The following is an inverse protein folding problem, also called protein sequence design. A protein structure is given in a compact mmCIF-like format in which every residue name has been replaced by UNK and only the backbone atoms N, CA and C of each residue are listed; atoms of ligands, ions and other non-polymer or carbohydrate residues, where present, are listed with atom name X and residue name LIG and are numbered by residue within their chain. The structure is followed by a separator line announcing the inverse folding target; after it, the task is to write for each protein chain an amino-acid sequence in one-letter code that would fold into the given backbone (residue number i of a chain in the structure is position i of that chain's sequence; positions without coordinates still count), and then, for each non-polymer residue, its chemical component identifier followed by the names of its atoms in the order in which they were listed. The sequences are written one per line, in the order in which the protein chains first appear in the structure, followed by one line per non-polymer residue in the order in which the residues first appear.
data_IF_334030063462
#
_entry.id   IF_334030063462
#
_cell.length_a   1.000
_cell.length_b   1.000
_cell.length_c   1.000
_cell.angle_alpha   90.00
_cell.angle_beta   90.00
_cell.angle_gamma   90.00
#
_symmetry.space_group_name_H-M   'P 1'
#
loop_
_entity.id
_entity.type
_entity.pdbx_description
1 polymer ?
#
# COMPACT_ATOMS: atom_id res chain seq x y z
N UNK A 1 -65.51 16.97 -38.35
CA UNK A 1 -63.90 17.14 -37.92
C UNK A 1 -63.73 16.71 -39.62
N UNK A 2 -62.67 16.67 -39.90
CA UNK A 2 -61.61 16.51 -41.10
C UNK A 2 -61.34 15.19 -40.80
N UNK A 3 -61.19 14.61 -42.17
CA UNK A 3 -60.15 13.00 -41.43
C UNK A 3 -58.91 13.42 -41.42
N UNK A 4 -58.17 14.37 -41.80
CA UNK A 4 -57.19 15.21 -40.83
C UNK A 4 -56.79 15.32 -39.84
N UNK A 5 -57.87 15.85 -38.79
CA UNK A 5 -57.78 16.03 -37.64
C UNK A 5 -58.04 14.56 -36.53
N UNK A 6 -58.60 13.12 -37.44
CA UNK A 6 -58.53 12.22 -36.76
C UNK A 6 -57.66 11.72 -37.07
N UNK A 7 -56.56 11.42 -38.26
CA UNK A 7 -55.43 11.07 -38.38
C UNK A 7 -54.29 10.98 -37.71
N UNK A 8 -54.57 12.77 -37.57
CA UNK A 8 -53.36 13.50 -36.35
C UNK A 8 -53.81 12.87 -34.90
N UNK A 9 -55.09 12.99 -34.97
CA UNK A 9 -55.45 12.49 -33.10
C UNK A 9 -54.80 10.90 -33.08
N UNK A 10 -55.31 10.42 -34.07
CA UNK A 10 -54.59 8.91 -33.61
C UNK A 10 -53.07 8.90 -33.65
N UNK A 11 -52.48 9.72 -34.78
CA UNK A 11 -51.24 9.42 -34.67
C UNK A 11 -50.62 10.24 -33.18
N UNK A 12 -51.32 10.84 -32.79
CA UNK A 12 -50.81 11.60 -30.99
C UNK A 12 -51.25 10.52 -30.13
N UNK A 13 -51.92 10.08 -30.64
CA UNK A 13 -52.71 9.21 -29.59
C UNK A 13 -51.45 7.52 -29.33
N UNK A 14 -51.15 7.22 -31.05
CA UNK A 14 -50.03 6.25 -30.90
C UNK A 14 -48.72 6.32 -30.17
N UNK A 15 -48.31 7.25 -30.70
CA UNK A 15 -46.57 8.56 -30.16
C UNK A 15 -47.24 8.25 -28.62
N UNK A 16 -48.05 8.51 -28.31
CA UNK A 16 -48.51 8.39 -26.50
C UNK A 16 -48.34 7.06 -26.20
N UNK A 17 -49.14 6.29 -27.01
CA UNK A 17 -49.35 4.93 -26.20
C UNK A 17 -47.77 4.38 -26.19
N UNK A 18 -46.86 4.01 -27.21
CA UNK A 18 -45.94 4.03 -27.49
C UNK A 18 -44.89 3.91 -26.49
N UNK A 19 -44.96 5.41 -26.01
CA UNK A 19 -44.09 6.31 -25.29
C UNK A 19 -44.35 5.62 -23.65
N UNK A 20 -45.22 5.90 -23.43
CA UNK A 20 -45.92 5.18 -22.28
C UNK A 20 -45.42 3.56 -21.86
N UNK A 21 -45.88 2.88 -22.83
CA UNK A 21 -45.27 1.38 -22.69
C UNK A 21 -43.78 1.79 -22.10
N UNK A 22 -42.92 2.06 -23.56
CA UNK A 22 -41.75 2.38 -22.98
C UNK A 22 -41.19 2.77 -21.30
N UNK A 23 -42.13 3.64 -21.22
CA UNK A 23 -41.47 4.19 -19.78
C UNK A 23 -41.34 3.38 -18.76
N UNK A 24 -43.18 2.60 -19.09
CA UNK A 24 -43.17 1.76 -17.73
C UNK A 24 -42.51 0.24 -17.60
N UNK A 25 -41.88 0.80 -19.34
CA UNK A 25 -40.93 -1.20 -19.38
C UNK A 25 -39.61 -0.61 -18.63
N UNK A 26 -38.98 0.70 -19.11
CA UNK A 26 -37.50 1.37 -18.66
C UNK A 26 -37.63 0.79 -17.07
N UNK A 27 -39.17 1.37 -16.48
CA UNK A 27 -39.04 1.30 -14.63
C UNK A 27 -38.93 0.01 -14.52
N UNK A 28 -39.61 -0.99 -14.98
CA UNK A 28 -39.67 -2.33 -14.74
C UNK A 28 -38.39 -3.05 -15.02
N UNK A 29 -37.67 -2.57 -15.97
CA UNK A 29 -36.33 -3.28 -16.48
C UNK A 29 -35.10 -2.72 -15.49
N UNK A 30 -35.57 -1.79 -14.66
CA UNK A 30 -34.28 -1.49 -13.64
C UNK A 30 -34.57 -2.03 -12.27
N UNK A 31 -35.21 -3.44 -12.19
CA UNK A 31 -36.12 -4.46 -11.12
C UNK A 31 -36.73 -3.67 -9.96
N UNK A 32 -37.36 -2.35 -9.99
CA UNK A 32 -38.20 -1.44 -8.98
C UNK A 32 -39.23 -2.39 -8.95
N UNK A 33 -39.16 -2.76 -7.35
CA UNK A 33 -40.56 -4.15 -7.03
C UNK A 33 -42.10 -3.14 -7.41
N UNK A 34 -42.85 -4.68 -8.09
CA UNK A 34 -43.87 -3.90 -8.90
C UNK A 34 -45.22 -3.06 -7.55
N UNK A 35 -45.23 -3.31 -6.43
CA UNK A 35 -45.57 -2.70 -5.32
C UNK A 35 -45.32 -1.32 -5.23
N UNK A 36 -44.14 -0.63 -5.22
CA UNK A 36 -43.97 0.88 -5.54
C UNK A 36 -44.85 1.54 -6.45
N UNK A 37 -45.41 2.76 -5.63
CA UNK A 37 -46.15 3.81 -6.37
C UNK A 37 -44.94 4.64 -7.32
N UNK A 38 -45.95 5.35 -7.77
CA UNK A 38 -45.03 6.20 -8.57
C UNK A 38 -44.69 7.40 -7.74
N UNK A 39 -45.32 7.48 -6.91
CA UNK A 39 -44.91 9.12 -5.69
C UNK A 39 -43.36 7.92 -5.13
N UNK A 40 -43.55 6.92 -4.68
CA UNK A 40 -42.86 6.03 -4.00
C UNK A 40 -41.08 6.47 -5.01
N UNK A 41 -41.22 5.93 -6.29
CA UNK A 41 -40.74 6.38 -7.44
C UNK A 41 -40.34 7.30 -7.41
N UNK A 42 -40.41 8.33 -7.27
CA UNK A 42 -40.20 9.66 -7.43
C UNK A 42 -39.36 10.23 -5.87
N UNK A 43 -40.14 9.98 -4.55
CA UNK A 43 -39.20 9.89 -3.44
C UNK A 43 -37.65 8.92 -4.06
N UNK A 44 -37.31 8.00 -4.63
CA UNK A 44 -36.21 7.18 -4.53
C UNK A 44 -35.34 8.15 -5.18
N UNK A 45 -35.84 9.29 -6.07
CA UNK A 45 -34.85 10.51 -7.04
C UNK A 45 -34.36 11.41 -5.95
N UNK A 46 -35.00 11.77 -4.91
CA UNK A 46 -34.13 12.37 -3.42
C UNK A 46 -33.12 11.42 -2.97
N UNK A 47 -33.61 10.35 -3.12
CA UNK A 47 -32.13 9.60 -2.46
C UNK A 47 -30.73 9.07 -3.36
N UNK A 48 -31.19 9.37 -4.75
CA UNK A 48 -30.32 9.75 -5.60
C UNK A 48 -29.66 10.83 -5.59
N UNK A 49 -30.08 12.12 -5.56
CA UNK A 49 -30.21 12.99 -5.23
C UNK A 49 -29.49 13.54 -3.73
N UNK A 50 -29.55 12.45 -2.90
CA UNK A 50 -28.70 12.79 -1.44
C UNK A 50 -27.27 11.57 -1.54
N UNK A 51 -27.30 10.89 -2.77
CA UNK A 51 -25.86 10.45 -3.24
C UNK A 51 -25.25 10.72 -4.38
N UNK A 52 -25.23 12.02 -5.14
CA UNK A 52 -24.72 12.89 -5.52
C UNK A 52 -24.11 13.93 -4.96
N UNK A 53 -24.80 14.34 -4.05
CA UNK A 53 -24.85 15.46 -2.82
C UNK A 53 -22.87 15.02 -2.16
N UNK A 54 -23.28 13.96 -1.63
CA UNK A 54 -22.34 13.03 -1.03
C UNK A 54 -21.14 12.63 -1.92
N UNK A 55 -21.05 12.23 -2.99
CA UNK A 55 -20.43 12.53 -4.29
C UNK A 55 -19.65 13.29 -4.30
N UNK A 56 -20.33 14.65 -4.45
CA UNK A 56 -19.20 16.04 -4.55
C UNK A 56 -18.94 16.17 -3.20
N UNK A 57 -18.88 15.54 -2.34
CA UNK A 57 -18.49 16.37 -1.26
C UNK A 57 -16.97 15.82 -0.98
N UNK A 58 -17.32 14.39 -1.18
CA UNK A 58 -16.32 13.42 -1.55
C UNK A 58 -15.23 13.77 -2.54
N UNK A 59 -15.83 14.26 -3.42
CA UNK A 59 -14.40 14.23 -4.47
C UNK A 59 -13.83 16.16 -4.14
N UNK A 60 -14.96 16.94 -3.54
CA UNK A 60 -14.25 18.00 -3.00
C UNK A 60 -13.11 17.89 -2.08
N UNK A 61 -13.19 17.37 -0.99
CA UNK A 61 -12.36 16.37 -0.43
C UNK A 61 -11.02 15.89 -0.54
N UNK A 62 -11.09 15.02 -2.05
CA UNK A 62 -10.02 14.34 -2.46
C UNK A 62 -9.33 15.55 -3.11
N UNK A 63 -10.24 16.71 -3.98
CA UNK A 63 -9.45 17.34 -4.65
C UNK A 63 -8.38 18.17 -3.78
N UNK A 64 -8.59 18.64 -2.19
CA UNK A 64 -8.04 19.31 -1.85
C UNK A 64 -6.68 18.30 -0.91
N UNK A 65 -6.87 17.39 -0.72
CA UNK A 65 -5.94 16.35 -0.49
C UNK A 65 -5.44 16.51 -1.62
N UNK A 66 -5.28 16.07 -2.92
CA UNK A 66 -4.63 15.89 -4.15
C UNK A 66 -3.50 16.71 -4.04
N UNK A 67 -3.92 17.89 -4.00
CA UNK A 67 -3.15 19.11 -3.66
C UNK A 67 -1.53 19.08 -3.19
N UNK A 68 -1.63 18.05 -2.31
CA UNK A 68 -0.12 17.75 -1.51
C UNK A 68 0.18 16.83 -1.89
N UNK A 69 -0.42 15.98 -2.42
CA UNK A 69 0.13 14.53 -2.62
C UNK A 69 0.62 14.26 -4.20
N UNK A 70 1.93 13.16 -4.67
CA UNK A 70 2.10 12.87 -5.48
C UNK A 70 1.29 12.14 -6.82
N UNK A 71 1.13 13.12 -8.17
CA UNK A 71 0.38 12.60 -8.83
C UNK A 71 0.39 10.90 -8.94
N UNK A 72 0.70 10.25 -8.69
CA UNK A 72 0.95 8.67 -8.74
C UNK A 72 -0.11 7.94 -7.91
N UNK A 73 -0.13 8.69 -6.88
CA UNK A 73 -1.26 8.64 -5.56
C UNK A 73 -2.79 9.21 -5.98
N UNK A 74 -2.57 9.84 -7.42
CA UNK A 74 -4.30 10.21 -6.85
C UNK A 74 -5.37 8.71 -8.04
N UNK A 75 -4.89 8.12 -8.19
CA UNK A 75 -5.68 6.95 -8.57
C UNK A 75 -6.66 6.64 -7.17
N UNK A 76 -6.13 6.75 -6.05
CA UNK A 76 -7.12 6.49 -5.22
C UNK A 76 -8.04 6.95 -4.57
N UNK A 77 -8.36 8.58 -5.55
CA UNK A 77 -9.59 9.62 -5.05
C UNK A 77 -10.41 9.42 -6.24
N UNK A 78 -10.62 8.67 -6.31
CA UNK A 78 -11.96 8.03 -7.66
C UNK A 78 -13.36 7.94 -6.35
N UNK A 79 -14.23 8.02 -6.77
CA UNK A 79 -16.05 7.67 -6.27
C UNK A 79 -16.30 6.14 -6.98
N UNK A 80 -15.46 4.83 -6.63
CA UNK A 80 -15.74 3.36 -6.75
C UNK A 80 -15.84 2.94 -5.71
N UNK A 81 -16.12 1.73 -5.66
CA UNK A 81 -15.72 0.65 -4.59
C UNK A 81 -14.30 0.28 -4.77
N UNK A 82 -13.52 0.08 -5.51
CA UNK A 82 -12.14 -0.30 -5.54
C UNK A 82 -11.34 0.60 -5.60
N UNK A 83 -11.27 2.09 -5.20
CA UNK A 83 -10.73 3.32 -5.10
C UNK A 83 -10.65 3.59 -3.77
N UNK A 84 -12.25 3.32 -2.96
CA UNK A 84 -12.52 3.16 -1.83
C UNK A 84 -11.21 2.07 -1.10
N UNK A 85 -11.67 1.02 -1.49
CA UNK A 85 -10.34 0.08 -0.65
C UNK A 85 -9.32 0.59 -1.17
N UNK A 86 -8.35 0.76 -2.23
CA UNK A 86 -7.22 1.23 -2.62
C UNK A 86 -7.01 2.43 -1.64
N UNK A 87 -7.74 2.96 -1.54
CA UNK A 87 -7.47 4.41 -0.47
C UNK A 87 -6.83 4.19 0.99
N UNK A 88 -7.97 3.12 1.62
CA UNK A 88 -8.06 2.49 2.61
C UNK A 88 -6.14 1.72 3.06
N UNK A 89 -6.09 0.61 1.87
CA UNK A 89 -4.88 0.27 1.72
C UNK A 89 -3.52 1.44 1.82
N UNK A 90 -4.06 1.79 1.47
CA UNK A 90 -2.93 3.44 1.07
C UNK A 90 -2.18 3.56 2.43
N UNK A 91 -3.44 4.21 3.03
CA UNK A 91 -3.69 4.87 4.71
C UNK A 91 -2.52 3.47 5.32
N UNK A 92 -3.03 2.23 5.58
CA UNK A 92 -2.61 1.16 6.15
C UNK A 92 -0.96 1.01 6.03
N UNK A 93 -0.55 1.67 4.42
CA UNK A 93 0.87 1.18 4.30
C UNK A 93 1.41 2.68 4.89
N UNK A 94 1.00 3.71 5.21
CA UNK A 94 1.44 4.86 5.56
C UNK A 94 1.59 4.52 6.93
N UNK A 95 0.54 3.91 7.79
CA UNK A 95 0.61 4.26 9.15
C UNK A 95 1.40 2.89 9.49
N UNK A 96 1.52 1.80 8.67
CA UNK A 96 2.73 0.99 8.91
C UNK A 96 4.18 1.00 9.08
N UNK A 97 4.18 2.13 8.40
CA UNK A 97 5.70 2.88 7.99
C UNK A 97 6.21 2.95 8.85
N UNK A 98 7.62 2.46 9.11
CA UNK A 98 8.65 2.49 10.43
C UNK A 98 9.07 3.65 10.60
N UNK A 99 9.27 4.25 11.35
CA UNK A 99 10.05 5.76 11.59
C UNK A 99 11.75 5.79 10.82
N UNK A 100 12.13 4.63 10.40
CA UNK A 100 13.18 4.99 9.76
C UNK A 100 13.07 4.32 8.25
N UNK A 101 11.77 4.11 7.49
CA UNK A 101 12.03 3.88 6.48
C UNK A 101 11.50 5.44 5.69
N UNK A 102 11.01 6.89 6.35
CA UNK A 102 11.05 8.29 5.72
C UNK A 102 12.57 8.53 5.71
N UNK A 103 13.64 7.89 6.43
CA UNK A 103 15.14 8.27 5.54
C UNK A 103 15.52 7.22 4.95
N UNK A 104 15.09 6.34 4.89
CA UNK A 104 15.90 4.85 3.99
C UNK A 104 14.75 4.34 2.96
N UNK A 105 14.16 5.56 2.71
CA UNK A 105 13.00 5.35 1.29
C UNK A 105 14.11 4.99 -0.32
N UNK A 106 14.86 3.96 -0.34
CA UNK A 106 15.47 4.11 -1.46
C UNK A 106 15.01 2.15 -1.90
N UNK A 107 14.47 2.64 -3.32
CA UNK A 107 13.97 0.92 -4.23
C UNK A 107 15.12 0.22 -4.07
N UNK A 108 16.24 0.37 -3.73
CA UNK A 108 17.32 -0.63 -3.59
C UNK A 108 17.16 -1.54 -1.96
N UNK A 109 16.30 -1.13 -0.97
CA UNK A 109 15.74 -2.10 0.33
C UNK A 109 14.59 -3.01 -0.46
N UNK A 110 13.49 -2.75 -2.08
CA UNK A 110 12.98 -3.42 -2.11
C UNK A 110 13.69 -4.21 -3.35
N UNK A 111 14.67 -5.29 -2.86
CA UNK A 111 14.74 -6.23 -3.56
C UNK A 111 15.50 -7.48 -2.31
N UNK A 112 14.94 -8.77 -3.03
CA UNK A 112 14.73 -10.41 -2.34
C UNK A 112 16.16 -10.49 -1.83
N UNK A 113 17.21 -10.16 -3.05
CA UNK A 113 19.15 -9.90 -2.75
C UNK A 113 18.92 -9.14 -0.51
N UNK A 114 18.39 -8.48 -0.48
CA UNK A 114 18.15 -7.59 0.84
C UNK A 114 18.43 -8.26 1.44
N UNK A 115 17.12 -9.38 1.71
CA UNK A 115 17.10 -10.37 2.96
C UNK A 115 18.33 -11.20 3.17
N UNK A 116 19.32 -12.01 1.86
CA UNK A 116 20.18 -12.78 2.49
C UNK A 116 21.17 -10.88 2.88
N UNK A 117 21.24 -10.08 2.47
CA UNK A 117 22.40 -8.92 3.39
C UNK A 117 22.08 -9.06 4.63
N UNK A 118 20.69 -9.00 5.07
CA UNK A 118 20.32 -7.90 6.19
C UNK A 118 20.40 -9.57 7.15
N UNK A 119 20.63 -10.48 6.73
CA UNK A 119 20.82 -11.90 7.92
C UNK A 119 22.03 -12.17 7.49
N UNK A 120 23.41 -11.74 6.56
CA UNK A 120 24.89 -11.84 7.05
C UNK A 120 24.93 -11.07 7.87
N UNK A 121 24.51 -9.94 8.00
CA UNK A 121 24.53 -8.76 8.62
C UNK A 121 24.28 -8.83 10.30
N UNK A 122 23.19 -9.32 10.51
CA UNK A 122 22.84 -10.24 11.86
C UNK A 122 23.86 -11.18 12.21
N UNK A 123 24.30 -11.89 11.36
CA UNK A 123 25.08 -13.57 11.75
C UNK A 123 26.63 -12.84 12.08
N UNK A 124 27.29 -11.77 11.44
CA UNK A 124 28.41 -11.02 12.00
C UNK A 124 28.54 -10.51 12.74
N UNK A 125 27.35 -9.58 13.13
CA UNK A 125 27.53 -8.87 14.61
C UNK A 125 27.30 -10.05 15.63
N UNK A 126 26.48 -10.98 15.42
CA UNK A 126 26.34 -12.48 16.85
C UNK A 126 27.28 -12.72 16.84
N UNK A 127 28.55 -12.98 16.09
CA UNK A 127 29.67 -13.53 15.82
C UNK A 127 30.95 -12.39 16.53
N UNK A 128 30.54 -11.23 16.00
CA UNK A 128 31.71 -10.32 16.43
C UNK A 128 31.48 -9.47 17.79
N UNK A 129 30.01 -8.79 18.52
CA UNK A 129 29.70 -8.84 19.35
C UNK A 129 31.06 -9.31 20.69
N UNK A 130 30.54 -10.78 20.77
CA UNK A 130 30.83 -11.72 21.61
C UNK A 130 32.48 -12.12 21.50
N UNK A 131 32.87 -12.61 20.32
CA UNK A 131 34.29 -11.86 20.07
C UNK A 131 35.16 -10.82 20.78
N UNK A 132 34.45 -9.63 20.24
CA UNK A 132 34.76 -8.31 20.92
C UNK A 132 34.92 -7.98 22.07
N UNK A 133 34.30 -8.68 22.98
CA UNK A 133 33.84 -8.75 24.53
C UNK A 133 34.44 -9.59 25.20
N UNK A 134 34.84 -10.50 24.04
CA UNK A 134 36.60 -11.91 25.05
C UNK A 134 37.81 -11.34 24.50
N UNK A 135 37.93 -10.46 23.71
CA UNK A 135 39.13 -10.13 23.38
C UNK A 135 39.83 -8.95 23.63
N UNK A 136 38.80 -7.78 23.93
CA UNK A 136 38.72 -6.29 24.66
C UNK A 136 39.57 -6.60 25.36
N UNK A 137 39.65 -6.85 26.35
CA UNK A 137 40.13 -7.08 27.54
C UNK A 137 42.04 -7.51 27.52
N UNK A 138 41.94 -7.87 26.70
CA UNK A 138 43.08 -8.84 26.52
C UNK A 138 44.19 -8.34 25.36
N UNK A 139 43.59 -7.69 24.30
CA UNK A 139 43.99 -7.51 22.84
C UNK A 139 43.32 -6.26 22.24
N UNK A 140 44.36 -5.22 21.97
CA UNK A 140 43.99 -4.20 21.39
C UNK A 140 42.84 -4.32 19.75
N UNK A 141 41.82 -4.87 19.85
CA UNK A 141 41.11 -5.06 18.84
C UNK A 141 41.24 -3.99 17.23
N UNK A 142 41.48 -2.65 17.73
CA UNK A 142 41.60 -1.75 16.54
C UNK A 142 43.10 -1.77 15.68
N UNK A 143 44.17 -2.62 16.46
CA UNK A 143 45.44 -2.74 16.36
C UNK A 143 45.62 -3.85 15.68
N UNK A 144 44.45 -4.78 15.13
CA UNK A 144 44.76 -5.78 14.51
C UNK A 144 45.16 -6.00 13.14
N UNK A 145 46.11 -6.58 12.40
CA UNK A 145 46.16 -6.52 11.30
C UNK A 145 45.45 -7.98 10.29
N UNK A 146 45.57 -7.95 8.94
CA UNK A 146 45.19 -8.66 8.24
C UNK A 146 45.57 -10.03 9.29
N UNK A 147 44.03 -11.20 8.28
CA UNK A 147 44.22 -12.50 8.79
C UNK A 147 45.87 -12.89 8.65
N UNK A 148 46.34 -12.93 7.34
CA UNK A 148 47.18 -13.43 7.07
C UNK A 148 48.90 -13.50 8.03
N UNK A 149 48.19 -11.85 8.22
CA UNK A 149 49.53 -11.14 9.33
C UNK A 149 49.65 -12.48 11.02
N UNK A 150 48.24 -12.25 11.38
CA UNK A 150 47.76 -13.17 12.69
C UNK A 150 48.32 -14.60 12.25
N UNK A 151 47.80 -15.15 11.13
CA UNK A 151 48.45 -16.20 10.34
C UNK A 151 49.80 -16.66 10.61
N UNK A 152 50.43 -15.83 10.54
CA UNK A 152 51.82 -16.16 9.94
C UNK A 152 52.76 -15.84 11.50
N UNK A 153 52.11 -14.75 12.14
CA UNK A 153 53.04 -14.59 13.39
C UNK A 153 52.52 -16.06 14.70
N UNK A 154 51.24 -16.44 14.73
CA UNK A 154 50.79 -17.32 14.90
C UNK A 154 51.66 -18.63 14.76
N UNK A 155 51.52 -19.56 13.08
CA UNK A 155 52.95 -19.91 12.82
C UNK A 155 54.27 -19.77 12.97
N UNK A 156 54.86 -18.90 13.17
CA UNK A 156 56.08 -18.41 13.64
C UNK A 156 56.52 -18.76 15.31
N UNK A 157 54.98 -18.53 16.22
CA UNK A 157 54.89 -18.52 17.46
C UNK A 157 54.94 -20.30 17.53
N UNK A 158 53.78 -21.16 17.25
CA UNK A 158 53.78 -22.40 17.39
C UNK A 158 54.44 -23.50 17.00
N UNK A 159 55.74 -23.30 15.68
CA UNK A 159 56.51 -23.50 15.05
C UNK A 159 57.55 -23.78 15.67
N UNK A 160 57.95 -22.99 16.91
CA UNK A 160 59.39 -22.90 17.33
C UNK A 160 60.47 -23.62 17.95
N UNK A 161 61.11 -24.31 17.21
CA UNK A 161 61.87 -25.50 17.88
C UNK A 161 62.50 -25.34 19.46
N UNK A 162 63.74 -26.10 19.37
CA UNK A 162 64.20 -25.82 20.77
C UNK A 162 65.12 -24.71 20.98
N UNK A 163 65.35 -23.88 19.85
CA UNK A 163 66.52 -23.00 19.30
C UNK A 163 65.64 -21.61 18.79
N UNK A 164 64.67 -21.40 19.05
CA UNK A 164 63.89 -20.17 18.70
C UNK A 164 64.33 -19.13 19.29
N UNK A 165 64.98 -19.23 20.34
CA UNK A 165 65.92 -17.69 20.65
C UNK A 165 67.09 -16.81 19.80
N UNK A 166 67.28 -17.64 18.80
CA UNK A 166 68.45 -17.11 17.93
C UNK A 166 67.39 -17.42 16.51
N UNK A 167 66.24 -17.54 16.03
CA UNK A 167 65.83 -16.90 15.24
C UNK A 167 65.06 -15.48 15.13
N UNK A 168 65.82 -14.68 14.36
CA UNK A 168 65.50 -13.43 14.18
C UNK A 168 63.69 -13.12 14.02
N UNK A 169 63.09 -14.16 13.28
CA UNK A 169 62.07 -14.40 13.11
C UNK A 169 60.93 -14.76 13.76
N UNK A 170 61.55 -15.23 15.05
CA UNK A 170 60.54 -15.41 15.85
C UNK A 170 60.56 -14.58 17.22
N UNK A 171 62.29 -14.28 17.31
CA UNK A 171 61.97 -12.38 18.28
C UNK A 171 61.06 -11.18 17.52
N UNK A 172 60.98 -11.40 16.23
CA UNK A 172 60.02 -10.16 15.82
C UNK A 172 58.63 -10.71 15.97
N UNK A 173 57.97 -12.06 15.78
CA UNK A 173 56.57 -12.82 15.61
C UNK A 173 56.06 -12.79 17.36
N UNK A 174 57.66 -12.46 18.75
CA UNK A 174 57.27 -12.42 19.88
C UNK A 174 56.81 -10.74 19.90
N UNK A 175 57.80 -9.99 19.36
CA UNK A 175 57.51 -8.62 19.41
C UNK A 175 55.97 -8.45 18.84
N UNK A 176 55.93 -8.76 17.74
CA UNK A 176 54.62 -8.55 17.22
C UNK A 176 53.50 -8.48 17.36
N UNK A 177 53.55 -10.08 18.78
CA UNK A 177 52.19 -10.95 18.96
C UNK A 177 52.23 -9.76 20.52
N UNK A 178 53.48 -9.16 21.19
CA UNK A 178 53.54 -7.94 22.31
C UNK A 178 52.96 -7.34 22.30
N UNK A 179 52.96 -6.70 20.92
CA UNK A 179 52.26 -5.03 20.25
C UNK A 179 50.84 -5.15 20.64
N UNK A 180 49.93 -6.10 20.15
CA UNK A 180 49.05 -6.55 20.07
C UNK A 180 48.18 -7.01 21.56
N UNK A 181 49.02 -7.08 22.84
CA UNK A 181 48.36 -6.92 24.06
C UNK A 181 47.70 -5.41 24.42
N UNK A 182 46.72 -5.70 24.76
CA UNK A 182 46.17 -4.62 25.50
C UNK A 182 47.19 -3.58 26.54
N UNK A 183 47.89 -4.66 27.35
CA UNK A 183 48.58 -4.00 28.67
C UNK A 183 49.59 -4.31 28.21
N UNK A 184 50.85 -4.07 28.96
CA UNK A 184 52.18 -4.64 28.91
C UNK A 184 52.53 -5.84 30.10
N UNK A 185 51.39 -5.77 30.40
CA UNK A 185 51.68 -7.16 31.81
C UNK A 185 51.19 -8.59 31.04
N UNK A 186 50.92 -8.75 30.07
CA UNK A 186 50.19 -9.64 29.52
C UNK A 186 51.34 -10.52 29.07
N UNK A 187 51.10 -11.91 29.37
CA UNK A 187 52.23 -12.89 28.58
C UNK A 187 52.08 -13.11 27.35
N UNK A 188 52.91 -13.54 26.86
CA UNK A 188 53.12 -14.21 25.51
C UNK A 188 51.82 -15.00 25.17
N UNK A 189 52.14 -16.32 26.36
CA UNK A 189 51.72 -17.59 25.84
C UNK A 189 50.46 -17.53 26.19
N UNK A 190 49.81 -16.01 27.06
CA UNK A 190 48.21 -16.03 26.51
C UNK A 190 47.83 -15.15 26.23
N UNK A 191 48.47 -14.61 25.01
CA UNK A 191 48.48 -13.74 24.26
C UNK A 191 48.42 -14.79 23.00
N UNK A 192 49.23 -15.78 22.60
CA UNK A 192 49.67 -17.33 21.55
C UNK A 192 48.08 -17.56 22.02
N UNK A 193 47.20 -17.94 22.72
CA UNK A 193 45.97 -18.68 23.00
C UNK A 193 44.94 -18.02 22.63
N UNK A 194 45.31 -16.68 22.54
CA UNK A 194 43.98 -15.57 22.13
C UNK A 194 44.23 -15.63 20.10
N UNK A 195 45.30 -16.14 19.69
CA UNK A 195 45.36 -16.13 18.25
C UNK A 195 44.25 -16.32 17.20
N UNK A 196 43.69 -17.87 17.68
CA UNK A 196 42.32 -18.54 17.15
C UNK A 196 41.72 -17.40 16.91
N UNK A 197 41.13 -16.65 17.90
CA UNK A 197 39.96 -16.04 18.14
C UNK A 197 39.86 -14.56 17.63
N UNK A 198 41.07 -14.10 17.32
CA UNK A 198 41.67 -12.79 16.74
C UNK A 198 41.91 -13.01 15.22
N UNK A 199 41.93 -14.16 15.06
CA UNK A 199 41.61 -14.46 13.31
C UNK A 199 40.35 -14.74 13.13
N UNK A 200 39.63 -15.41 14.16
CA UNK A 200 38.06 -15.20 13.43
C UNK A 200 37.78 -13.50 13.61
N UNK A 201 38.19 -12.73 14.62
CA UNK A 201 37.88 -11.95 14.53
C UNK A 201 38.01 -10.88 13.50
N UNK A 202 39.49 -10.69 13.04
CA UNK A 202 39.29 -9.88 11.71
C UNK A 202 38.89 -10.22 10.75
N UNK A 203 38.64 -11.48 10.59
CA UNK A 203 38.32 -12.39 8.90
C UNK A 203 36.71 -12.04 9.03
N UNK A 204 36.05 -12.16 9.74
CA UNK A 204 34.23 -11.86 10.26
C UNK A 204 34.02 -10.46 10.40
N UNK A 205 34.78 -9.46 10.80
CA UNK A 205 35.37 -8.01 10.40
C UNK A 205 35.47 -7.91 9.01
N UNK A 206 36.09 -8.37 8.41
CA UNK A 206 36.26 -8.04 6.79
C UNK A 206 34.94 -8.16 6.20
N UNK A 207 34.51 -9.38 6.33
CA UNK A 207 33.41 -9.88 6.01
C UNK A 207 32.01 -8.66 6.22
N UNK A 208 32.03 -8.15 7.42
CA UNK A 208 31.31 -7.40 8.05
C UNK A 208 30.92 -6.11 7.18
N UNK A 209 32.37 -5.58 7.46
CA UNK A 209 33.33 -4.46 6.32
C UNK A 209 32.65 -4.64 5.07
N UNK A 210 32.55 -5.69 4.27
CA UNK A 210 32.50 -5.46 2.66
C UNK A 210 31.40 -5.49 2.47
N UNK A 211 30.39 -6.32 3.44
CA UNK A 211 28.84 -6.05 3.24
C UNK A 211 27.72 -4.67 3.15
N UNK A 212 28.78 -3.09 3.48
CA UNK A 212 28.40 -2.03 3.72
C UNK A 212 29.39 -1.44 2.24
N UNK A 213 30.37 -2.32 2.13
CA UNK A 213 30.65 -1.71 0.64
C UNK A 213 30.28 -2.25 -0.64
N UNK A 214 29.92 -3.06 -0.49
CA UNK A 214 28.65 -4.19 -1.39
C UNK A 214 27.45 -3.05 -1.54
N UNK A 215 26.69 -2.71 -0.40
CA UNK A 215 25.27 -2.62 -0.97
C UNK A 215 25.44 -0.64 -0.56
N UNK A 216 25.35 0.33 -1.26
CA UNK A 216 25.77 1.82 -0.88
C UNK A 216 24.31 2.11 0.17
N UNK A 217 23.13 1.70 0.05
CA UNK A 217 21.94 2.33 1.34
C UNK A 217 22.49 1.95 2.63
N UNK A 218 23.17 0.15 2.71
CA UNK A 218 24.14 0.58 3.94
C UNK A 218 24.90 0.75 5.05
N UNK A 219 25.45 1.74 4.27
CA UNK A 219 26.72 2.26 4.60
C UNK A 219 26.38 3.58 5.21
N UNK A 220 25.24 4.69 5.29
CA UNK A 220 25.05 5.44 6.02
C UNK A 220 24.65 4.79 7.34
N UNK A 221 23.91 3.29 7.33
CA UNK A 221 23.84 2.81 8.77
C UNK A 221 24.95 2.15 9.27
N UNK A 222 26.28 2.43 9.17
CA UNK A 222 27.94 1.72 9.56
C UNK A 222 27.85 2.60 10.50
N UNK A 223 27.62 1.88 11.34
CA UNK A 223 28.71 2.26 13.20
C UNK A 223 29.24 1.25 13.93
N UNK A 224 29.86 0.49 13.00
CA UNK A 224 30.93 -0.53 13.48
C UNK A 224 30.26 -1.98 14.18
N UNK A 225 30.61 -2.30 15.19
CA UNK A 225 29.99 -2.91 16.05
C UNK A 225 28.55 -2.79 16.66
N UNK A 226 28.08 -1.56 16.34
CA UNK A 226 27.14 -0.79 17.55
C UNK A 226 25.66 -0.70 16.59
N UNK A 227 25.97 -0.72 14.81
CA UNK A 227 25.07 -1.34 14.12
C UNK A 227 24.26 -1.38 14.47
N UNK A 228 23.29 -0.47 14.23
CA UNK A 228 21.09 -1.39 14.72
C UNK A 228 20.58 -1.87 13.63
N UNK A 229 20.56 -3.21 13.42
CA UNK A 229 19.86 -3.75 12.33
C UNK A 229 18.39 -3.89 12.53
N UNK A 230 18.02 -3.24 13.59
CA UNK A 230 16.51 -3.77 13.76
C UNK A 230 15.91 -2.70 13.00
N UNK A 231 16.22 -1.55 12.81
CA UNK A 231 15.22 -0.36 11.71
C UNK A 231 15.52 -0.71 10.53
N UNK A 232 16.66 -1.83 10.12
CA UNK A 232 16.61 -2.20 8.52
C UNK A 232 15.58 -3.57 8.22
N UNK A 233 15.30 -4.34 9.69
CA UNK A 233 14.99 -5.29 9.00
C UNK A 233 13.04 -4.92 9.01
N UNK A 234 12.82 -3.95 9.78
CA UNK A 234 11.77 -3.04 9.69
C UNK A 234 11.28 -2.66 8.55
N UNK A 235 12.58 -1.91 7.96
CA UNK A 235 12.13 -1.19 6.37
C UNK A 235 12.15 -2.08 5.27
N UNK A 236 12.72 -3.61 5.78
CA UNK A 236 12.50 -4.38 4.42
C UNK A 236 11.57 -5.53 4.77
N UNK A 237 10.59 -5.41 5.81
CA UNK A 237 9.71 -6.05 6.29
C UNK A 237 8.30 -5.21 5.69
N UNK A 238 8.74 -4.06 5.82
CA UNK A 238 7.60 -3.30 5.50
C UNK A 238 6.98 -3.22 3.93
N UNK A 239 8.37 -2.87 3.37
CA UNK A 239 8.53 -3.16 1.60
C UNK A 239 7.96 -4.79 1.63
N UNK A 240 8.03 -5.73 2.03
CA UNK A 240 7.22 -6.82 1.49
C UNK A 240 5.46 -6.73 1.60
N UNK A 241 5.47 -5.90 2.70
CA UNK A 241 3.90 -5.84 3.22
C UNK A 241 3.14 -4.94 2.14
N UNK A 242 4.58 -3.88 1.14
CA UNK A 242 4.01 -3.20 0.66
C UNK A 242 4.12 -3.64 -1.03
N UNK A 243 4.51 -4.61 -1.57
CA UNK A 243 4.41 -5.72 -2.65
C UNK A 243 3.50 -6.76 -2.51
N UNK A 244 3.05 -6.94 -1.47
CA UNK A 244 1.87 -7.65 -1.34
C UNK A 244 0.45 -6.85 -1.11
N UNK A 245 0.57 -5.65 -0.95
CA UNK A 245 -0.88 -4.51 -0.77
C UNK A 245 -0.55 -4.43 -2.30
N UNK A 246 0.36 -3.79 -2.78
CA UNK A 246 0.07 -3.60 -4.29
C UNK A 246 -0.18 -4.88 -5.62
N UNK A 247 -0.24 -6.13 -5.09
CA UNK A 247 -0.90 -6.97 -6.26
C UNK A 247 -1.78 -7.41 -5.93
N UNK A 248 -2.64 -7.03 -4.39
CA UNK A 248 -3.66 -7.29 -4.22
C UNK A 248 -4.73 -6.19 -4.39
N UNK A 249 -3.96 -5.45 -3.97
CA UNK A 249 -5.16 -4.14 -4.52
C UNK A 249 -4.65 -2.86 -5.53
N UNK A 250 -3.69 -3.04 -6.02
CA UNK A 250 -3.23 -2.03 -7.05
C UNK A 250 -2.68 -2.62 -8.41
N UNK A 251 -3.85 -3.63 -8.59
CA UNK A 251 -3.12 -4.58 -10.05
C UNK A 251 -3.12 -3.97 -11.16
N UNK A 252 -2.05 -3.87 -11.91
CA UNK A 252 -2.09 -2.80 -13.49
C UNK A 252 -1.64 -1.18 -13.06
N UNK A 253 -1.67 -0.49 -11.59
CA UNK A 253 -1.66 0.78 -11.22
C UNK A 253 0.27 0.20 -11.21
N UNK A 254 0.85 1.00 -12.35
CA UNK A 254 1.83 1.48 -12.57
C UNK A 254 2.17 3.09 -12.22
N UNK A 255 2.44 3.06 -10.78
CA UNK A 255 3.76 4.73 -10.39
C UNK A 255 3.05 4.44 -9.04
N UNK A 256 2.45 3.59 -8.23
CA UNK A 256 1.77 3.82 -6.93
C UNK A 256 2.91 3.55 -5.82
N UNK A 257 3.52 2.80 -6.21
CA UNK A 257 5.16 2.66 -5.19
C UNK A 257 6.22 4.17 -5.33
N UNK A 258 6.07 4.30 -6.89
CA UNK A 258 6.68 5.59 -7.25
C UNK A 258 6.40 6.80 -6.15
N UNK A 259 5.10 7.29 -6.50
CA UNK A 259 4.46 7.68 -5.51
C UNK A 259 4.79 8.03 -3.99
N UNK A 260 4.79 6.60 -3.61
CA UNK A 260 4.63 5.95 -1.87
C UNK A 260 6.43 6.15 -2.07
N UNK A 261 7.49 6.52 -2.87
CA UNK A 261 8.93 6.58 -2.85
C UNK A 261 9.32 8.18 -2.14
N UNK A 262 8.64 8.96 -2.94
CA UNK A 262 8.36 10.35 -3.03
C UNK A 262 7.82 11.22 -1.89
N UNK A 263 7.01 10.62 -1.51
CA UNK A 263 5.75 11.36 -0.32
C UNK A 263 6.55 11.95 0.41
N UNK A 264 6.22 13.32 1.19
CA UNK A 264 7.30 13.56 2.17
C UNK A 264 6.03 13.09 3.70
N UNK A 265 6.83 12.99 4.56
CA UNK A 265 6.03 12.56 5.64
C UNK A 265 4.96 13.31 6.13
N UNK A 266 5.19 14.67 6.51
CA UNK A 266 3.88 15.39 6.52
C UNK A 266 2.78 15.29 5.77
N UNK A 267 2.65 15.16 4.26
CA UNK A 267 1.65 15.29 3.46
C UNK A 267 1.33 13.75 3.72
N UNK A 268 2.43 12.87 4.07
CA UNK A 268 1.47 11.44 4.42
C UNK A 268 0.56 11.36 6.27
N UNK A 269 1.20 12.19 7.12
CA UNK A 269 0.86 11.99 8.09
C UNK A 269 -0.82 13.15 7.64
N UNK A 270 -0.58 13.88 7.48
CA UNK A 270 -1.71 15.10 6.75
C UNK A 270 -2.83 13.84 6.25
N UNK A 271 -2.83 13.28 5.09
CA UNK A 271 -3.46 11.81 4.45
C UNK A 271 -4.28 11.12 5.52
N UNK A 272 -3.38 10.33 6.90
CA UNK A 272 -4.00 9.56 7.41
C UNK A 272 -4.70 10.28 8.65
N UNK A 273 -4.42 11.28 9.07
CA UNK A 273 -5.30 12.79 9.68
C UNK A 273 -6.63 12.29 9.07
N UNK A 274 -6.94 13.19 7.43
CA UNK A 274 -7.56 13.52 6.88
C UNK A 274 -8.46 12.49 6.75
N UNK A 275 -8.21 11.14 6.59
CA UNK A 275 -8.97 9.89 6.42
C UNK A 275 -9.43 9.33 7.37
N UNK A 276 -9.19 9.46 8.78
CA UNK A 276 -10.04 9.12 9.87
C UNK A 276 -10.65 10.05 10.09
N UNK A 277 -10.33 11.37 9.92
CA UNK A 277 -11.15 12.34 11.16
C UNK A 277 -12.55 12.96 9.84
N UNK A 278 -12.56 12.53 8.35
CA UNK A 278 -13.51 12.91 7.79
C UNK A 278 -13.80 11.72 6.50
N UNK A 279 -13.21 11.70 5.98
CA UNK A 279 -13.18 10.99 4.57
C UNK A 279 -13.82 8.96 5.18
N UNK A 280 -13.46 8.79 5.63
CA UNK A 280 -13.90 7.21 6.19
C UNK A 280 -15.44 7.42 6.96
N UNK A 281 -15.92 8.68 7.29
CA UNK A 281 -16.97 8.58 7.67
C UNK A 281 -17.77 9.18 6.32
N UNK A 282 -17.55 10.10 5.55
CA UNK A 282 -18.16 10.17 4.30
C UNK A 282 -18.19 8.62 3.45
N UNK A 283 -17.11 8.27 3.50
CA UNK A 283 -17.41 6.91 2.81
C UNK A 283 -18.32 6.16 3.10
N UNK A 284 -18.08 5.55 4.22
CA UNK A 284 -18.95 4.90 5.00
C UNK A 284 -20.83 5.30 4.54
N UNK A 285 -20.76 6.25 4.96
CA UNK A 285 -21.96 6.99 4.69
C UNK A 285 -22.59 6.73 3.24
N UNK A 286 -21.59 7.01 2.35
CA UNK A 286 -21.76 7.39 0.41
C UNK A 286 -21.97 5.42 0.41
N UNK A 287 -21.17 4.07 0.75
CA UNK A 287 -21.20 3.22 0.54
C UNK A 287 -23.07 2.29 1.10
N UNK A 288 -23.30 3.00 2.28
CA UNK A 288 -24.68 2.96 3.01
C UNK A 288 -25.46 3.32 1.90
N UNK A 289 -25.57 4.23 1.45
CA UNK A 289 -26.69 4.95 0.24
C UNK A 289 -26.07 4.33 -0.63
N UNK A 290 -25.23 3.48 -1.71
CA UNK A 290 -25.28 2.62 -2.62
C UNK A 290 -25.49 1.11 -2.53
N UNK A 291 -25.36 0.63 -1.39
CA UNK A 291 -26.08 -0.09 -0.94
C UNK A 291 -27.36 -0.40 -1.55
N UNK A 292 -28.29 0.64 -0.60
CA UNK A 292 -29.43 1.00 -0.90
C UNK A 292 -30.12 1.26 -1.97
N UNK A 293 -29.30 1.66 -2.79
CA UNK A 293 -29.82 2.07 -4.30
C UNK A 293 -30.04 0.53 -4.91
N UNK A 294 -28.55 0.19 -4.90
CA UNK A 294 -28.42 -1.68 -5.21
C UNK A 294 -29.20 -2.49 -5.24
N UNK A 295 -30.07 -2.63 -3.52
CA UNK A 295 -30.93 -3.21 -3.04
C UNK A 295 -32.45 -2.73 -3.65
N UNK A 296 -32.84 -1.31 -4.35
CA UNK A 296 -33.69 -0.80 -4.98
C UNK A 296 -33.70 -1.34 -6.77
N UNK A 297 -32.49 -1.12 -7.12
CA UNK A 297 -32.66 -1.24 -8.54
C UNK A 297 -31.82 -2.42 -8.63
N UNK A 298 -32.06 -3.74 -8.58
CA UNK A 298 -31.82 -4.64 -8.80
C UNK A 298 -31.23 -5.14 -9.94
N UNK A 299 -31.83 -5.05 -11.11
CA UNK A 299 -31.11 -5.08 -12.44
C UNK A 299 -30.61 -4.63 -13.43
N UNK A 300 -29.83 -3.02 -12.49
CA UNK A 300 -29.17 -2.47 -13.05
C UNK A 300 -28.14 -2.42 -13.42
N UNK A 301 -26.99 -2.74 -13.80
CA UNK A 301 -26.03 -3.92 -14.04
C UNK A 301 -25.05 -2.85 -13.80
N UNK A 302 -24.77 -1.91 -13.90
CA UNK A 302 -23.56 -0.54 -13.63
C UNK A 302 -23.71 -0.39 -12.08
N UNK A 303 -24.23 -0.53 -11.47
CA UNK A 303 -24.95 -0.16 -10.15
C UNK A 303 -24.34 -1.56 -9.15
N UNK A 304 -24.44 -2.71 -10.02
CA UNK A 304 -23.74 -4.27 -9.22
C UNK A 304 -22.07 -4.17 -9.56
N UNK A 305 -21.78 -3.62 -10.52
CA UNK A 305 -20.17 -3.47 -10.84
C UNK A 305 -19.09 -3.10 -9.53
N UNK A 306 -18.23 -3.48 -9.28
CA UNK A 306 -17.23 -2.87 -8.45
C UNK A 306 -16.28 -1.76 -8.57
N UNK A 307 -16.28 -1.60 -10.03
CA UNK A 307 -15.62 -0.36 -10.67
C UNK A 307 -16.22 0.70 -10.82
N UNK A 308 -17.74 0.96 -10.71
CA UNK A 308 -18.59 1.55 -11.70
C UNK A 308 -18.36 3.31 -10.89
N UNK A 309 -18.12 4.32 -11.40
CA UNK A 309 -18.60 5.63 -10.91
C UNK A 309 -19.59 5.90 -10.18
N UNK A 310 -19.55 6.30 -8.89
CA UNK A 310 -20.88 6.15 -8.40
C UNK A 310 -21.58 7.29 -8.61
N UNK A 311 -20.82 8.54 -9.10
CA UNK A 311 -21.53 9.65 -9.76
C UNK A 311 -21.97 9.50 -10.70
N UNK A 312 -21.50 8.99 -11.64
CA UNK A 312 -22.18 8.66 -13.19
C UNK A 312 -23.41 7.86 -13.40
N UNK A 313 -23.32 6.59 -12.27
CA UNK A 313 -24.54 5.63 -12.14
C UNK A 313 -25.62 6.87 -11.85
N UNK A 314 -25.18 7.26 -10.73
CA UNK A 314 -26.20 7.77 -9.85
C UNK A 314 -26.98 8.97 -10.91
N UNK A 315 -26.39 9.67 -11.73
CA UNK A 315 -26.87 10.44 -12.64
C UNK A 315 -27.17 10.01 -13.71
N UNK A 316 -26.82 8.72 -14.54
CA UNK A 316 -27.57 7.92 -15.01
C UNK A 316 -28.92 7.58 -14.56
N UNK A 317 -28.71 6.66 -13.73
CA UNK A 317 -30.21 6.26 -12.91
C UNK A 317 -31.13 7.17 -12.68
N UNK A 318 -30.79 8.53 -12.23
CA UNK A 318 -31.35 9.92 -11.93
C UNK A 318 -32.30 10.08 -13.04
N UNK A 319 -31.69 10.43 -14.53
CA UNK A 319 -32.13 10.78 -15.73
C UNK A 319 -33.10 9.75 -16.30
N UNK A 320 -33.09 8.13 -16.13
CA UNK A 320 -33.95 7.00 -16.83
C UNK A 320 -35.15 7.12 -15.38
N UNK A 321 -35.17 7.75 -14.29
CA UNK A 321 -36.61 7.56 -13.41
C UNK A 321 -37.27 9.08 -14.02
N UNK A 322 -36.47 10.21 -14.11
CA UNK A 322 -37.11 11.09 -13.98
C UNK A 322 -38.24 11.43 -15.65
N UNK A 323 -37.33 10.81 -16.71
CA UNK A 323 -37.39 10.50 -17.76
C UNK A 323 -38.84 9.45 -17.55
N UNK A 324 -38.92 8.51 -17.23
CA UNK A 324 -39.86 7.73 -17.38
C UNK A 324 -41.09 8.35 -16.14
N UNK A 325 -40.66 9.06 -15.05
CA UNK A 325 -42.07 9.43 -14.48
C UNK A 325 -42.61 10.94 -15.00
N UNK A 326 -41.87 11.79 -16.07
CA UNK A 326 -42.42 12.73 -16.27
C UNK A 326 -43.28 12.43 -17.36
N UNK A 327 -43.25 11.00 -18.69
CA UNK A 327 -43.97 10.22 -19.51
C UNK A 327 -45.28 9.92 -18.75
N UNK A 328 -45.19 9.43 -17.55
CA UNK A 328 -46.45 8.99 -16.63
C UNK A 328 -47.08 9.70 -16.59
N UNK A 329 -46.67 10.95 -15.92
CA UNK A 329 -47.25 12.12 -15.52
C UNK A 329 -48.10 13.25 -16.36
N UNK A 330 -47.60 12.81 -17.53
CA UNK A 330 -47.75 13.41 -18.80
C UNK A 330 -49.49 12.65 -19.34
N UNK A 331 -49.23 11.30 -19.27
CA UNK A 331 -50.32 10.28 -19.45
C UNK A 331 -51.57 10.29 -18.74
N UNK A 332 -51.27 11.04 -17.41
CA UNK A 332 -52.02 11.78 -16.57
C UNK A 332 -52.64 10.20 -15.31
N UNK A 333 -51.21 9.21 -15.37
CA UNK A 333 -51.48 8.36 -13.89
C UNK A 333 -51.63 9.23 -12.54
N UNK A 334 -52.10 8.43 -12.15
CA UNK A 334 -52.06 9.21 -10.83
C UNK A 334 -50.76 8.66 -9.74
N UNK A 335 -50.34 9.29 -8.84
CA UNK A 335 -49.52 8.87 -8.27
C UNK A 335 -49.44 7.54 -7.25
N UNK A 336 -50.49 7.36 -6.65
CA UNK A 336 -50.38 6.36 -5.81
C UNK A 336 -50.51 5.03 -6.75
N UNK A 337 -50.55 4.94 -7.98
CA UNK A 337 -50.43 3.75 -8.93
C UNK A 337 -49.28 3.32 -8.71
N UNK A 338 -49.49 1.13 -8.35
CA UNK A 338 -48.37 0.80 -8.49
C UNK A 338 -47.82 0.50 -10.12
N UNK A 339 -46.82 0.75 -9.84
CA UNK A 339 -45.60 0.04 -11.04
C UNK A 339 -46.51 -1.48 -11.70
N UNK A 340 -46.96 -2.30 -10.96
CA UNK A 340 -47.29 -3.54 -11.33
C UNK A 340 -48.65 -3.88 -11.85
N UNK A 341 -49.37 -2.33 -11.75
CA UNK A 341 -50.81 -2.15 -12.72
C UNK A 341 -50.73 -1.64 -13.66
N UNK A 342 -49.64 -0.71 -13.96
CA UNK A 342 -49.14 -0.34 -15.18
C UNK A 342 -48.56 -0.99 -15.96
N UNK A 343 -47.73 -2.34 -15.83
CA UNK A 343 -47.23 -3.17 -16.66
C UNK A 343 -48.58 -4.24 -16.87
N UNK A 344 -49.50 -4.12 -16.20
CA UNK A 344 -50.86 -5.02 -16.70
C UNK A 344 -51.78 -4.85 -17.14
N UNK A 345 -51.42 -2.80 -17.46
CA UNK A 345 -52.38 -2.71 -18.24
C UNK A 345 -53.09 -3.04 -19.73
N UNK A 346 -54.00 -2.98 -20.86
CA UNK A 346 -54.37 -3.97 -21.42
C UNK A 346 -52.88 -3.70 -23.13
N UNK A 347 -52.62 -2.59 -23.15
CA UNK A 347 -51.54 -2.44 -24.13
C UNK A 347 -50.02 -2.88 -24.11
N UNK A 348 -49.76 -3.46 -22.66
CA UNK A 348 -48.87 -3.77 -22.37
C UNK A 348 -48.49 -4.77 -23.18
N UNK A 349 -49.09 -5.74 -23.86
CA UNK A 349 -49.73 -7.54 -23.75
C UNK A 349 -49.75 -7.26 -25.44
N UNK A 350 -49.86 -6.16 -26.21
CA UNK A 350 -50.42 -5.93 -27.08
C UNK A 350 -49.41 -5.92 -28.53
N UNK A 351 -48.43 -7.24 -28.52
CA UNK A 351 -47.36 -7.30 -29.83
C UNK A 351 -47.81 -7.21 -30.94
#
# INVERSE_FOLDING_TARGET
MSSLDADRLLQDKTLNDDSYVAAVKQLNDLGIAGLMTLEAIEFQTLEIEAVLASCQQLQTCYAEIAKGLPTQLHTCFKNSAISVEQLAALVSLIESAPTASWTLREDSFNCYEMDFRLAELQQQLAILKPLNKKLAPFVNTNTLESTNTLRSIQCCLDNAGMFRWFSAKWRDAKQQALKLAAHEQLKLEDIQLLFPAMIKYVNSQERFDALFLQVPVLAACHEGLNTDVTPLLAVREWYKDIDFVMAEYFFGEKGLLAGLSVIDKQSADDLVVEYHTNLLSLINNLDKKMNKLGLSFVAHETLQQSDADYALVAIELKSILLDALSVLKESGVDANTCLSELIKAPDFNKK
#
